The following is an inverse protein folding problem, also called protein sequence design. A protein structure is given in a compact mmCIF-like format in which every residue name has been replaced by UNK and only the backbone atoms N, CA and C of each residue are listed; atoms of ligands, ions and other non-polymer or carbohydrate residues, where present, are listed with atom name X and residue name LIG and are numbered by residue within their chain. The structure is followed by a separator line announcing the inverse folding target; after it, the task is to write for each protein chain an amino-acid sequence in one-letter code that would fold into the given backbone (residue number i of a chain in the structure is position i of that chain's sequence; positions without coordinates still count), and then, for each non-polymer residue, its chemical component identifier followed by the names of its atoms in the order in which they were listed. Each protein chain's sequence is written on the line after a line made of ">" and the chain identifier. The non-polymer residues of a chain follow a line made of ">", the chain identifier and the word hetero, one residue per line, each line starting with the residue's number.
data_IF_834305761075
#
_entry.id   IF_834305761075
#
_cell.length_a   1.000
_cell.length_b   1.000
_cell.length_c   1.000
_cell.angle_alpha   90.00
_cell.angle_beta   90.00
_cell.angle_gamma   90.00
#
_symmetry.space_group_name_H-M   'P 1'
#
loop_
_entity.id
_entity.type
_entity.pdbx_description
1 polymer ?
#
# COMPACT_ATOMS: atom_id res chain seq x y z
N UNK A 1 -14.37 -19.20 -0.67
CA UNK A 1 -13.73 -19.00 -1.28
C UNK A 1 -13.40 -18.40 -1.51
N UNK A 2 -12.92 -18.27 -1.86
CA UNK A 2 -11.69 -18.05 -1.92
C UNK A 2 -11.46 -16.63 -1.75
N UNK A 3 -10.15 -16.83 -1.15
CA UNK A 3 -9.59 -15.34 -0.89
C UNK A 3 -8.66 -14.88 -2.24
N UNK A 4 -8.43 -15.91 -2.67
CA UNK A 4 -7.84 -15.58 -3.94
C UNK A 4 -8.89 -14.83 -5.56
N UNK A 5 -9.81 -14.83 -4.91
CA UNK A 5 -10.28 -13.90 -6.14
C UNK A 5 -9.64 -12.18 -5.74
N UNK A 6 -9.18 -12.12 -7.45
CA UNK A 6 -8.74 -10.42 -7.28
C UNK A 6 -6.78 -10.48 -6.63
N UNK A 7 -6.42 -11.51 -7.13
CA UNK A 7 -5.03 -11.57 -7.31
C UNK A 7 -4.43 -10.43 -8.15
N UNK A 8 -3.57 -9.85 -7.78
CA UNK A 8 -2.84 -8.49 -8.29
C UNK A 8 -1.29 -8.69 -9.05
N UNK A 9 -1.26 -7.85 -10.13
CA UNK A 9 -0.11 -7.65 -10.76
C UNK A 9 0.75 -6.98 -10.67
N UNK A 10 1.88 -7.07 -10.25
CA UNK A 10 2.87 -5.52 -9.95
C UNK A 10 4.16 -6.25 -10.54
N UNK A 11 4.86 -4.54 -11.00
CA UNK A 11 6.31 -5.11 -11.67
C UNK A 11 7.12 -4.65 -10.52
N UNK A 12 8.25 -5.41 -10.70
CA UNK A 12 9.78 -5.34 -9.48
C UNK A 12 10.18 -4.13 -9.19
N UNK A 13 10.41 -3.45 -10.57
CA UNK A 13 10.80 -1.50 -9.89
C UNK A 13 9.53 -1.06 -9.55
N UNK A 14 8.07 -1.71 -8.81
CA UNK A 14 7.36 -0.39 -8.63
C UNK A 14 7.18 -0.88 -7.12
N UNK A 15 7.27 -2.84 -6.94
CA UNK A 15 7.73 -2.67 -5.67
C UNK A 15 8.99 -1.88 -4.85
N UNK A 16 10.08 -2.56 -5.68
CA UNK A 16 11.22 -1.05 -5.17
C UNK A 16 11.23 -0.07 -5.09
N UNK A 17 10.49 0.22 -5.69
CA UNK A 17 9.78 2.02 -5.19
C UNK A 17 9.00 1.84 -4.26
N UNK A 18 8.01 1.67 -4.05
CA UNK A 18 7.52 1.22 -2.30
C UNK A 18 8.49 1.01 -1.08
N UNK A 19 9.32 -0.17 -1.25
CA UNK A 19 10.68 -0.22 -0.27
C UNK A 19 11.31 1.12 -0.27
N UNK A 20 11.57 1.41 -1.41
CA UNK A 20 12.93 2.51 -1.12
C UNK A 20 12.15 3.97 -0.25
N UNK A 21 10.66 4.34 -0.65
CA UNK A 21 9.91 5.27 -0.05
C UNK A 21 10.10 5.04 1.47
N UNK A 22 9.65 3.55 1.91
CA UNK A 22 9.24 2.99 3.19
C UNK A 22 10.89 3.44 3.87
N UNK A 23 11.66 2.98 3.31
CA UNK A 23 13.48 2.91 3.81
C UNK A 23 13.70 4.18 4.50
N UNK A 24 13.72 5.40 3.28
CA UNK A 24 13.36 6.75 3.46
C UNK A 24 12.34 7.25 4.60
N UNK A 25 11.47 6.54 4.76
CA UNK A 25 11.16 7.57 5.53
C UNK A 25 10.95 7.11 6.88
N UNK A 26 11.21 6.17 7.27
CA UNK A 26 11.75 5.20 8.54
C UNK A 26 12.15 5.70 9.71
N UNK A 27 12.13 6.54 10.66
CA UNK A 27 10.98 5.81 11.60
C UNK A 27 9.49 5.76 11.45
N UNK A 28 8.73 6.81 10.43
CA UNK A 28 7.71 7.29 10.02
C UNK A 28 6.87 6.25 9.49
N UNK A 29 5.61 6.26 9.39
CA UNK A 29 5.12 5.66 7.99
C UNK A 29 5.24 6.28 6.77
N UNK A 30 5.37 5.70 5.64
CA UNK A 30 5.25 6.60 4.26
C UNK A 30 3.36 5.82 4.05
N UNK A 31 3.16 6.35 2.56
CA UNK A 31 1.80 6.23 1.99
C UNK A 31 2.04 6.73 0.83
N UNK A 32 0.82 6.17 0.21
CA UNK A 32 0.96 6.73 -1.48
C UNK A 32 0.14 5.88 -2.05
N UNK A 33 -0.81 6.66 -3.49
CA UNK A 33 -1.76 6.17 -4.69
C UNK A 33 -1.54 5.03 -5.08
N UNK A 34 -2.13 4.55 -5.30
CA UNK A 34 -1.96 2.84 -6.40
C UNK A 34 -2.91 2.86 -7.67
N UNK A 35 -2.79 3.54 -8.62
CA UNK A 35 -3.75 3.38 -9.35
C UNK A 35 -3.49 1.84 -10.36
N UNK A 36 -5.06 1.21 -10.48
CA UNK A 36 -5.17 -0.48 -11.07
C UNK A 36 -5.96 -0.40 -12.13
N UNK A 37 -5.36 -1.18 -12.69
CA UNK A 37 -6.33 -1.49 -14.17
C UNK A 37 -6.21 -3.10 -14.61
N UNK A 38 -7.25 -3.18 -13.75
CA UNK A 38 -8.15 -4.91 -14.28
C UNK A 38 -6.95 -5.40 -13.29
N UNK A 39 -7.00 -5.70 -12.27
CA UNK A 39 -5.81 -6.30 -11.39
C UNK A 39 -4.62 -6.00 -11.33
N UNK A 40 -4.34 -4.67 -12.65
CA UNK A 40 -2.70 -4.71 -12.70
C UNK A 40 -1.75 -3.53 -12.09
N UNK A 41 -1.26 -2.95 -11.32
CA UNK A 41 -0.42 -1.74 -11.00
C UNK A 41 -0.31 -1.27 -11.84
N UNK A 42 -0.57 -0.24 -12.65
CA UNK A 42 -0.26 0.89 -13.69
C UNK A 42 0.88 2.09 -12.99
N UNK A 43 0.49 2.24 -11.77
CA UNK A 43 1.25 3.38 -11.41
C UNK A 43 1.16 3.55 -9.89
N UNK A 44 2.42 3.86 -9.33
CA UNK A 44 2.62 4.01 -7.68
C UNK A 44 2.56 5.71 -7.76
N UNK A 45 2.48 6.24 -7.09
CA UNK A 45 2.57 7.26 -6.46
C UNK A 45 2.51 8.00 -4.68
N UNK A 46 4.02 8.42 -4.69
CA UNK A 46 3.95 8.72 -3.36
C UNK A 46 3.46 10.31 -3.13
N UNK A 47 3.00 10.05 -2.08
CA UNK A 47 2.63 10.93 -1.23
C UNK A 47 3.00 11.36 0.02
N UNK A 48 2.68 12.49 0.95
CA UNK A 48 3.27 13.06 2.06
C UNK A 48 2.69 12.66 3.29
N UNK A 49 2.93 11.62 4.70
CA UNK A 49 2.36 11.81 5.81
C UNK A 49 1.86 12.89 6.35
N UNK A 50 0.82 13.55 6.36
CA UNK A 50 0.47 14.39 6.99
C UNK A 50 -0.31 14.23 8.40
N UNK A 51 0.08 12.94 8.91
CA UNK A 51 -0.48 12.72 9.97
C UNK A 51 0.34 13.51 11.51
N UNK A 52 -0.27 13.74 12.61
CA UNK A 52 0.35 14.24 13.77
C UNK A 52 1.07 13.31 14.16
N UNK A 53 0.85 11.59 14.49
CA UNK A 53 1.37 11.24 14.60
C UNK A 53 2.23 10.15 13.79
N UNK A 54 2.94 10.13 12.69
CA UNK A 54 3.57 9.59 11.72
C UNK A 54 4.18 8.32 11.72
N UNK A 55 4.76 7.94 12.73
CA UNK A 55 5.21 6.47 13.47
C UNK A 55 4.58 5.35 13.80
N UNK A 56 2.73 6.04 13.93
CA UNK A 56 2.17 4.65 14.00
C UNK A 56 0.46 5.00 12.78
N UNK A 57 0.31 6.01 12.06
CA UNK A 57 -0.72 6.35 11.48
C UNK A 57 0.13 6.70 10.04
N UNK A 58 -0.89 7.22 8.70
CA UNK A 58 -0.58 7.81 8.03
C UNK A 58 -1.92 8.08 7.86
N UNK A 59 -1.91 9.61 7.03
CA UNK A 59 -2.97 10.57 6.40
C UNK A 59 -2.54 11.27 5.08
N UNK A 60 -2.78 10.86 3.99
CA UNK A 60 -2.24 11.40 2.79
C UNK A 60 -2.59 13.06 3.28
N UNK A 61 -1.54 13.43 2.60
CA UNK A 61 -1.79 15.03 2.70
C UNK A 61 -2.66 15.64 1.53
N UNK A 62 -3.56 16.51 1.93
CA UNK A 62 -4.46 17.35 1.64
C UNK A 62 -3.93 17.96 -0.04
N UNK A 63 -2.87 18.50 -0.18
CA UNK A 63 -1.71 18.41 -1.45
C UNK A 63 -1.66 17.26 -2.20
N UNK A 64 -1.81 16.47 -1.76
CA UNK A 64 -1.79 14.83 -3.05
C UNK A 64 -2.71 14.85 -3.00
N UNK A 65 -4.47 14.81 -2.71
CA UNK A 65 -5.85 14.70 -2.79
C UNK A 65 -5.96 14.46 -4.13
N UNK A 66 -5.19 15.46 -4.72
CA UNK A 66 -5.23 15.44 -6.41
C UNK A 66 -5.21 14.12 -7.07
N UNK A 67 -3.86 13.67 -6.70
CA UNK A 67 -3.39 12.30 -7.13
C UNK A 67 -4.53 11.40 -6.89
N UNK A 68 -5.54 11.40 -6.72
CA UNK A 68 -6.75 10.04 -6.51
C UNK A 68 -7.20 10.77 -7.76
N UNK A 69 -7.74 11.91 -7.49
CA UNK A 69 -8.70 12.75 -8.57
C UNK A 69 -8.11 12.10 -9.75
N UNK A 70 -6.71 12.33 -10.14
CA UNK A 70 -5.98 12.38 -11.53
C UNK A 70 -6.38 10.41 -11.87
N UNK A 71 -6.09 9.80 -10.85
CA UNK A 71 -6.26 8.40 -11.06
C UNK A 71 -7.69 7.93 -11.45
N UNK A 72 -8.78 8.95 -11.10
CA UNK A 72 -10.35 8.32 -11.41
C UNK A 72 -10.54 8.93 -12.62
N UNK A 73 -9.88 9.96 -13.11
CA UNK A 73 -10.20 11.09 -14.39
C UNK A 73 -9.74 9.99 -15.84
N UNK A 74 -8.45 9.35 -15.29
CA UNK A 74 -8.03 7.95 -16.23
C UNK A 74 -8.87 6.76 -15.96
N UNK A 75 -10.06 6.87 -15.66
CA UNK A 75 -10.95 5.36 -15.77
C UNK A 75 -10.34 4.04 -14.79
N UNK A 76 -9.30 5.03 -13.91
CA UNK A 76 -8.15 3.69 -13.17
C UNK A 76 -9.00 3.63 -11.70
N UNK A 77 -8.76 2.34 -11.22
CA UNK A 77 -9.09 1.98 -9.95
C UNK A 77 -8.47 2.47 -9.15
N UNK A 78 -8.39 3.52 -7.95
CA UNK A 78 -7.69 3.96 -6.74
C UNK A 78 -7.54 2.74 -5.83
N UNK A 79 -5.73 2.62 -5.17
CA UNK A 79 -5.74 1.76 -4.15
C UNK A 79 -4.68 2.66 -3.50
N UNK A 80 -3.92 2.22 -2.42
CA UNK A 80 -3.60 2.61 -1.50
C UNK A 80 -1.77 1.82 -1.14
N UNK A 81 -0.62 2.56 -0.70
CA UNK A 81 -0.01 1.86 0.02
C UNK A 81 0.62 1.96 1.28
N UNK A 82 1.04 1.85 2.59
CA UNK A 82 1.32 2.39 3.25
C UNK A 82 2.93 1.32 4.24
N UNK A 83 3.45 1.75 4.87
CA UNK A 83 4.49 1.28 4.95
C UNK A 83 3.95 1.00 6.71
N UNK A 84 5.02 0.04 7.58
CA UNK A 84 4.50 -0.24 8.89
C UNK A 84 6.40 -0.31 9.48
N UNK A 85 6.85 0.39 9.86
CA UNK A 85 8.40 0.69 9.88
C UNK A 85 8.66 -0.51 11.23
N UNK A 86 7.78 -1.08 11.71
CA UNK A 86 8.33 -1.86 13.20
C UNK A 86 7.27 -2.98 13.30
N UNK A 87 5.92 -2.70 12.65
CA UNK A 87 5.37 -4.01 12.92
C UNK A 87 5.03 -4.80 12.05
N UNK A 88 4.08 -5.99 12.23
CA UNK A 88 3.69 -6.89 10.80
C UNK A 88 3.05 -5.97 10.03
N UNK A 89 3.29 -6.64 8.25
CA UNK A 89 2.54 -6.17 7.49
C UNK A 89 0.73 -7.00 7.53
N UNK A 90 0.33 -6.02 8.39
CA UNK A 90 -1.04 -6.45 8.24
C UNK A 90 -1.52 -5.14 8.80
N UNK A 91 -3.23 -4.92 8.58
CA UNK A 91 -4.20 -3.97 8.68
C UNK A 91 -3.93 -3.50 10.49
N UNK A 92 -3.39 -2.69 11.06
CA UNK A 92 -4.31 -2.19 11.88
C UNK A 92 -5.73 -1.60 12.18
N UNK A 93 -5.97 -1.63 13.51
CA UNK A 93 -7.23 -0.66 13.51
C UNK A 93 -7.33 0.18 12.78
N UNK A 94 -6.41 1.17 12.59
CA UNK A 94 -6.75 2.21 12.15
C UNK A 94 -6.51 2.20 10.70
N UNK A 95 -6.12 1.28 10.40
CA UNK A 95 -6.17 0.84 8.95
C UNK A 95 -7.14 0.57 8.37
N UNK A 96 -8.16 -0.16 9.26
CA UNK A 96 -9.05 -0.79 8.94
C UNK A 96 -10.22 0.18 8.95
N UNK A 97 -9.81 1.66 9.69
CA UNK A 97 -10.83 2.61 9.82
C UNK A 97 -10.98 3.36 8.72
N UNK A 98 -9.30 3.78 8.17
CA UNK A 98 -9.18 4.31 7.15
C UNK A 98 -10.10 3.95 5.73
N UNK A 99 -9.66 2.38 5.92
CA UNK A 99 -10.71 1.60 4.56
C UNK A 99 -12.22 1.69 4.74
N UNK A 100 -12.62 2.50 5.47
CA UNK A 100 -14.37 3.02 5.83
C UNK A 100 -14.06 3.74 4.53
N UNK A 101 -13.48 4.79 4.14
CA UNK A 101 -13.91 5.76 3.54
C UNK A 101 -13.54 4.92 1.50
N UNK A 102 -12.69 3.83 1.60
CA UNK A 102 -12.22 3.59 0.51
C UNK A 102 -12.51 1.68 0.77
N UNK A 103 -13.79 1.25 1.13
CA UNK A 103 -13.78 -0.08 0.86
C UNK A 103 -13.57 -0.85 -0.07
N UNK A 104 -12.68 -2.08 0.01
CA UNK A 104 -12.49 -2.75 -1.33
C UNK A 104 -11.62 -2.23 -1.91
N UNK A 105 -11.19 -0.90 -2.14
CA UNK A 105 -9.90 -0.71 -2.83
C UNK A 105 -8.22 -1.75 -1.71
N UNK A 106 -7.83 -1.56 -3.08
CA UNK A 106 -6.41 -2.01 -3.11
C UNK A 106 -5.77 -1.53 -2.31
N UNK A 107 -5.00 -2.33 -1.07
CA UNK A 107 -4.10 -1.84 0.18
C UNK A 107 -3.00 -2.55 -0.09
N UNK A 108 -1.65 -1.73 -0.41
CA UNK A 108 -0.58 -2.73 -0.18
C UNK A 108 0.28 -2.24 0.94
N UNK A 109 1.21 -3.33 1.57
CA UNK A 109 1.53 -2.59 2.82
C UNK A 109 2.97 -3.51 3.08
N UNK A 110 4.11 -2.97 3.44
CA UNK A 110 5.48 -2.92 3.33
C UNK A 110 5.88 -2.91 5.02
N UNK A 111 6.68 -4.12 5.03
CA UNK A 111 6.89 -4.15 6.92
C UNK A 111 8.11 -4.38 6.51
N UNK A 112 8.95 -2.95 7.28
CA UNK A 112 10.85 -2.99 7.53
C UNK A 112 11.16 -3.78 9.01
N UNK A 113 10.06 -4.57 9.55
CA UNK A 113 10.17 -5.02 10.95
C UNK A 113 11.63 -6.51 10.80
N UNK A 114 11.76 -6.78 9.66
CA UNK A 114 12.88 -7.34 9.22
C UNK A 114 13.56 -7.27 7.92
N UNK A 115 13.55 -5.58 8.10
CA UNK A 115 14.70 -5.19 7.25
C UNK A 115 16.32 -5.19 7.84
N UNK A 116 17.09 -5.61 8.59
CA UNK A 116 18.15 -5.84 9.48
C UNK A 116 19.06 -6.66 8.29
N UNK A 117 20.30 -5.93 8.82
CA UNK A 117 21.54 -6.89 8.53
C UNK A 117 21.30 -8.59 8.74
N UNK A 118 21.08 -9.25 7.88
CA UNK A 118 20.89 -11.49 8.35
C UNK A 118 19.97 -11.51 8.20
N UNK A 119 18.91 -10.53 7.98
CA UNK A 119 17.07 -10.70 8.11
C UNK A 119 16.44 -10.84 6.83
N UNK A 120 15.65 -11.24 6.42
CA UNK A 120 14.88 -11.62 5.54
C UNK A 120 14.10 -10.51 4.73
N UNK A 121 14.70 -9.74 5.63
CA UNK A 121 14.59 -8.07 4.62
C UNK A 121 12.88 -7.49 4.86
N UNK A 122 12.76 -6.59 3.48
CA UNK A 122 10.85 -5.94 3.72
C UNK A 122 10.00 -7.21 4.02
N UNK A 123 8.95 -7.01 3.98
CA UNK A 123 7.61 -8.01 3.48
C UNK A 123 6.51 -6.99 3.27
N UNK A 124 6.26 -7.76 2.55
CA UNK A 124 5.10 -6.79 1.25
C UNK A 124 3.89 -7.66 0.91
N UNK A 125 2.72 -7.20 1.20
CA UNK A 125 1.32 -8.11 1.01
C UNK A 125 0.52 -7.04 0.35
N UNK A 126 -0.68 -7.66 0.16
CA UNK A 126 -1.84 -6.69 -0.56
C UNK A 126 -2.69 -7.50 0.29
N UNK A 127 -4.15 -6.63 0.71
CA UNK A 127 -5.50 -6.43 1.00
C UNK A 127 -6.26 -5.60 0.37
N UNK A 128 -7.34 -6.84 0.49
CA UNK A 128 -8.83 -5.89 0.30
C UNK A 128 -9.72 -5.62 1.65
N UNK A 129 -9.92 -4.51 2.20
CA UNK A 129 -10.56 -4.27 3.31
C UNK A 129 -11.75 -3.83 2.98
N UNK A 130 -13.19 -5.04 3.33
CA UNK A 130 -14.12 -4.35 3.52
C UNK A 130 -15.11 -4.07 5.26
N UNK A 131 -14.24 -3.31 5.98
CA UNK A 131 -14.60 -3.10 7.50
C UNK A 131 -15.83 -3.89 7.46
N UNK A 132 -15.46 -5.10 8.70
CA UNK A 132 -13.88 -5.11 9.44
C UNK A 132 -13.21 -6.47 8.47
N UNK A 133 -13.94 -6.80 7.65
CA UNK A 133 -12.96 -8.03 6.80
C UNK A 133 -12.32 -7.41 6.52
N UNK A 134 -11.42 -8.23 6.27
CA UNK A 134 -9.87 -7.65 5.06
C UNK A 134 -9.49 -9.38 4.81
N UNK A 135 -9.57 -9.12 3.32
CA UNK A 135 -9.07 -10.40 2.20
C UNK A 135 -7.71 -10.00 1.98
N UNK A 136 -7.33 -11.28 1.96
CA UNK A 136 -5.71 -11.17 1.72
C UNK A 136 -5.78 -11.66 0.00
N UNK A 137 -5.02 -10.66 -0.41
CA UNK A 137 -4.90 -10.71 -1.85
C UNK A 137 -3.44 -11.18 -2.44
N UNK A 138 -3.64 -12.39 -3.18
CA UNK A 138 -2.27 -12.81 -3.95
C UNK A 138 -1.55 -12.13 -4.74
N UNK A 139 -0.34 -11.87 -4.77
CA UNK A 139 0.20 -10.94 -5.47
C UNK A 139 1.17 -11.53 -6.61
N UNK A 140 1.41 -11.61 -7.90
CA UNK A 140 2.19 -12.23 -9.04
C UNK A 140 3.51 -10.58 -9.62
N UNK A 141 4.23 -10.99 -8.99
CA UNK A 141 5.44 -10.21 -9.39
C UNK A 141 5.80 -10.17 -10.93
N UNK A 142 5.77 -9.10 -11.25
CA UNK A 142 6.50 -9.23 -12.77
C UNK A 142 7.92 -8.81 -12.17
N UNK A 143 8.97 -9.51 -13.33
CA UNK A 143 10.41 -9.52 -13.03
C UNK A 143 10.72 -8.48 -14.20
N UNK A 144 10.39 -8.35 -15.09
CA UNK A 144 10.71 -7.40 -16.31
C UNK A 144 11.52 -7.89 -17.08
N UNK A 145 11.19 -8.55 -18.26
CA UNK A 145 11.94 -8.95 -19.59
C UNK A 145 12.56 -8.27 -20.31
#
# INVERSE_FOLDING_TARGET
>A
MSSLVGAIAIARSQVDAIVAHARAGAPDEVCGVVAVRDGSVVSVIATRNAAATPRNRFEIDVRDLMRIVEVEREGLDVGFYHSHPVSVAYPSATDIGFAELWPGALQLMVSLRHDLPGEIGPEFHAYRIFPPRVDVVAIAIDEGR
#
